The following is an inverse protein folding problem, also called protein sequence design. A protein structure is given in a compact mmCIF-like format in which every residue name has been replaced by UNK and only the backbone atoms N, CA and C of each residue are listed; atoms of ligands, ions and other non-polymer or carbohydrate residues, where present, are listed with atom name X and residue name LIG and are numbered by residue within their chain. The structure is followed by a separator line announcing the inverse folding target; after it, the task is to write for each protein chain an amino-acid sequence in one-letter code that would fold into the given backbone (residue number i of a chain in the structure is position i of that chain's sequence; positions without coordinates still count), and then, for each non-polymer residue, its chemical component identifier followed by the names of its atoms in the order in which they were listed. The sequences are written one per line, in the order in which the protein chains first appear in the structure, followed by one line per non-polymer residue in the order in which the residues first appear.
data_IF_348596131386
#
_entry.id   IF_348596131386
#
_cell.length_a   1.000
_cell.length_b   1.000
_cell.length_c   1.000
_cell.angle_alpha   90.00
_cell.angle_beta   90.00
_cell.angle_gamma   90.00
#
_symmetry.space_group_name_H-M   'P 1'
#
loop_
_entity.id
_entity.type
_entity.pdbx_description
1 polymer ?
#
# COMPACT_ATOMS: atom_id res chain seq x y z
N UNK A 1 6.31 -3.12 -25.77
CA UNK A 1 6.31 -1.83 -25.49
C UNK A 1 8.20 -1.61 -24.64
N UNK A 2 8.33 -0.19 -24.92
CA UNK A 2 9.56 0.15 -24.37
C UNK A 2 9.56 0.36 -22.84
N UNK A 3 9.86 -0.54 -21.90
CA UNK A 3 9.89 -0.81 -20.39
C UNK A 3 10.39 0.31 -19.56
N UNK A 4 11.53 1.04 -20.56
CA UNK A 4 12.52 1.84 -20.20
C UNK A 4 11.75 3.44 -19.87
N UNK A 5 10.55 3.62 -20.37
CA UNK A 5 9.77 4.75 -19.92
C UNK A 5 9.37 4.31 -18.53
N UNK A 6 9.68 3.50 -17.65
CA UNK A 6 9.28 3.92 -16.40
C UNK A 6 10.81 4.48 -15.35
N UNK A 7 10.14 5.24 -14.20
CA UNK A 7 11.25 5.87 -13.45
C UNK A 7 11.75 5.12 -12.67
N UNK A 8 12.77 5.09 -12.02
CA UNK A 8 13.78 4.50 -11.43
C UNK A 8 13.43 4.26 -9.76
N UNK A 9 12.17 5.56 -9.74
CA UNK A 9 11.81 5.74 -8.23
C UNK A 9 10.95 6.51 -8.11
N UNK A 10 9.93 6.16 -7.37
CA UNK A 10 8.12 6.59 -7.59
C UNK A 10 7.92 7.37 -5.85
N UNK A 11 7.66 8.27 -5.57
CA UNK A 11 6.95 9.05 -4.14
C UNK A 11 5.74 9.38 -4.00
N UNK A 12 5.10 9.01 -3.43
CA UNK A 12 3.79 9.46 -2.98
C UNK A 12 3.65 9.83 -1.13
N UNK A 13 2.26 10.71 -0.89
CA UNK A 13 2.21 10.67 0.35
C UNK A 13 0.68 9.80 0.21
N UNK A 14 -0.04 9.51 1.59
CA UNK A 14 -1.10 8.84 1.41
C UNK A 14 -1.86 8.88 3.12
N UNK A 15 -3.13 9.77 2.99
CA UNK A 15 -3.54 9.92 3.87
C UNK A 15 -4.68 8.71 4.58
N UNK A 16 -4.46 8.53 5.93
CA UNK A 16 -5.34 7.15 6.29
C UNK A 16 -7.00 7.97 6.73
N UNK A 17 -7.46 8.56 5.70
CA UNK A 17 -8.73 9.71 5.86
C UNK A 17 -9.86 8.10 6.36
N UNK A 18 -10.78 8.89 6.86
CA UNK A 18 -11.75 8.40 7.40
C UNK A 18 -12.81 7.86 6.06
N UNK A 19 -12.98 8.49 5.07
CA UNK A 19 -13.63 8.17 4.19
C UNK A 19 -12.94 6.28 3.31
N UNK A 20 -12.02 6.79 3.59
CA UNK A 20 -10.62 5.26 3.14
C UNK A 20 -11.15 4.24 4.33
N UNK A 21 -11.13 4.67 5.31
CA UNK A 21 -11.63 3.93 6.29
C UNK A 21 -12.53 3.14 6.29
N UNK A 22 -13.89 4.22 6.16
CA UNK A 22 -14.88 3.89 5.94
C UNK A 22 -15.42 2.91 4.82
N UNK A 23 -14.40 3.09 3.94
CA UNK A 23 -15.35 2.43 2.70
C UNK A 23 -14.53 1.15 2.40
N UNK A 24 -12.89 0.69 3.20
CA UNK A 24 -12.81 -0.36 3.40
C UNK A 24 -13.60 -1.81 4.38
N UNK A 25 -13.89 -1.01 5.28
CA UNK A 25 -15.01 -1.40 6.15
C UNK A 25 -16.25 -2.19 5.25
N UNK A 26 -16.52 -1.29 4.08
CA UNK A 26 -18.12 -1.84 3.51
C UNK A 26 -17.06 -2.70 2.51
N UNK A 27 -16.04 -2.33 2.07
CA UNK A 27 -15.92 -3.42 0.82
C UNK A 27 -15.22 -5.07 1.48
N UNK A 28 -14.71 -5.03 3.07
CA UNK A 28 -14.51 -5.94 3.24
C UNK A 28 -15.53 -6.98 4.11
N UNK A 29 -16.82 -5.96 4.78
CA UNK A 29 -17.53 -6.78 5.58
C UNK A 29 -16.64 -7.10 7.14
N UNK A 30 -15.23 -6.31 7.09
CA UNK A 30 -14.23 -6.64 8.26
C UNK A 30 -14.63 -5.83 9.29
N UNK A 31 -15.44 -6.30 10.50
CA UNK A 31 -15.65 -5.04 12.16
C UNK A 31 -14.97 -5.71 12.96
N UNK A 32 -14.19 -6.43 12.45
CA UNK A 32 -13.20 -6.88 13.73
C UNK A 32 -12.89 -5.95 14.95
N UNK A 33 -12.67 -6.28 16.15
CA UNK A 33 -12.64 -5.12 16.92
C UNK A 33 -11.48 -4.49 17.38
N UNK A 34 -10.32 -5.03 16.83
CA UNK A 34 -9.07 -4.29 16.83
C UNK A 34 -9.23 -3.24 15.73
N UNK A 35 -10.14 -3.55 14.84
CA UNK A 35 -9.91 -1.80 13.80
C UNK A 35 -11.37 -0.71 14.33
N UNK A 36 -12.23 -1.61 15.40
CA UNK A 36 -13.83 -1.04 15.38
C UNK A 36 -13.54 -0.14 16.63
N UNK A 37 -13.02 -1.14 17.39
CA UNK A 37 -13.35 -0.93 19.35
C UNK A 37 -12.23 -0.46 19.96
N UNK A 38 -12.33 0.86 19.95
CA UNK A 38 -11.33 1.61 20.98
C UNK A 38 -10.88 1.10 22.29
N UNK A 39 -11.94 0.79 22.58
CA UNK A 39 -11.56 -0.34 24.46
C UNK A 39 -10.76 -1.75 24.11
N UNK A 40 -11.28 -2.20 22.82
CA UNK A 40 -10.30 -3.58 22.15
C UNK A 40 -9.30 -3.20 22.41
N UNK A 41 -8.63 -2.04 21.17
CA UNK A 41 -7.43 -1.70 20.85
C UNK A 41 -6.69 -1.69 22.21
N UNK A 42 -7.24 -0.72 23.12
CA UNK A 42 -6.47 0.19 24.53
C UNK A 42 -6.10 -1.24 25.06
N UNK A 43 -7.57 -1.79 25.35
CA UNK A 43 -6.60 -3.37 26.54
C UNK A 43 -5.85 -4.59 25.31
N UNK A 44 -5.25 -4.13 24.58
CA UNK A 44 -3.92 -5.02 24.17
C UNK A 44 -3.06 -3.80 23.81
N UNK A 45 -2.93 -2.70 24.34
CA UNK A 45 -1.65 -2.15 24.19
C UNK A 45 -1.87 -1.12 22.96
N UNK A 46 -2.45 -0.75 22.29
CA UNK A 46 -2.62 0.24 21.35
C UNK A 46 -3.20 1.52 21.92
N UNK A 47 -2.76 2.66 21.24
CA UNK A 47 -3.44 3.39 22.00
C UNK A 47 -4.60 4.23 21.10
N UNK A 48 -5.10 3.54 19.82
CA UNK A 48 -6.43 3.87 19.73
C UNK A 48 -6.63 2.46 18.51
N UNK A 49 -7.78 2.25 17.65
CA UNK A 49 -8.12 1.35 16.75
C UNK A 49 -6.64 1.01 15.68
N UNK A 50 -6.26 -0.05 15.36
CA UNK A 50 -5.53 -0.55 14.06
C UNK A 50 -6.13 -0.35 13.24
N UNK A 51 -5.41 0.60 12.28
CA UNK A 51 -5.80 0.37 10.61
C UNK A 51 -6.08 -0.86 10.06
N UNK A 52 -6.94 -1.01 9.44
CA UNK A 52 -7.02 -2.37 8.60
C UNK A 52 -5.16 -2.36 7.49
N UNK A 53 -5.20 -3.56 7.67
CA UNK A 53 -3.46 -3.69 6.61
C UNK A 53 -3.95 -3.59 5.08
N UNK A 54 -4.67 -4.23 4.95
CA UNK A 54 -5.48 -4.21 3.24
C UNK A 54 -5.61 -2.95 3.50
N UNK A 55 -5.58 -2.12 3.65
CA UNK A 55 -5.53 -0.76 3.07
C UNK A 55 -4.46 -0.11 2.30
N UNK A 56 -4.13 -0.55 2.80
CA UNK A 56 -2.07 -0.26 1.96
C UNK A 56 -2.58 -1.10 0.58
N UNK A 57 -3.04 -2.36 0.71
CA UNK A 57 -3.19 -2.69 -0.78
C UNK A 57 -3.64 -2.19 -2.20
N UNK A 58 -4.49 -1.00 -1.28
CA UNK A 58 -5.82 0.09 -2.02
C UNK A 58 -4.56 1.15 -2.47
N UNK A 59 -3.76 1.70 -1.48
CA UNK A 59 -2.63 2.35 -1.74
C UNK A 59 -1.95 1.64 -2.88
N UNK A 60 -1.18 0.68 -2.90
CA UNK A 60 -0.43 0.08 -4.12
C UNK A 60 -1.30 0.03 -5.28
N UNK A 61 -2.35 -0.14 -5.23
CA UNK A 61 -3.33 -0.22 -6.64
C UNK A 61 -3.55 0.93 -6.96
N UNK A 62 -3.39 1.89 -5.87
CA UNK A 62 -3.38 3.64 -6.68
C UNK A 62 -2.10 4.08 -7.07
N UNK A 63 -1.21 3.46 -6.69
CA UNK A 63 0.37 3.69 -7.30
C UNK A 63 0.23 3.01 -8.84
N UNK A 64 -0.01 1.80 -8.90
CA UNK A 64 0.21 1.02 -10.49
C UNK A 64 -0.81 1.92 -11.03
N UNK A 65 -2.07 2.24 -10.98
CA UNK A 65 -3.14 2.53 -11.68
C UNK A 65 -3.19 4.15 -12.26
N UNK A 66 -2.45 4.94 -11.35
CA UNK A 66 -2.56 6.30 -11.06
C UNK A 66 -1.30 6.46 -11.49
N UNK A 67 -0.41 6.06 -10.86
CA UNK A 67 1.14 6.93 -10.79
C UNK A 67 1.95 6.46 -11.95
N UNK A 68 2.00 5.53 -12.38
CA UNK A 68 2.49 5.01 -13.66
C UNK A 68 2.41 5.60 -14.88
N UNK A 69 3.79 5.97 -15.45
CA UNK A 69 3.45 6.75 -17.10
C UNK A 69 2.95 6.25 -17.70
N UNK A 70 2.20 4.65 -17.72
CA UNK A 70 1.33 3.86 -18.90
C UNK A 70 0.20 3.25 -18.06
N UNK A 71 -1.25 3.69 -18.14
CA UNK A 71 -2.61 2.42 -17.59
C UNK A 71 -2.44 1.35 -18.06
N UNK A 72 -1.67 0.76 -19.15
CA UNK A 72 -1.99 -0.59 -19.80
C UNK A 72 -0.99 -1.37 -19.12
N UNK A 73 -1.70 -1.55 -17.95
CA UNK A 73 -0.51 -2.68 -16.74
C UNK A 73 -1.67 -3.47 -16.17
N UNK A 74 -1.40 -4.31 -15.92
CA UNK A 74 -2.09 -5.58 -14.70
C UNK A 74 -0.80 -5.94 -13.74
N UNK A 75 -1.80 -6.02 -12.61
CA UNK A 75 -1.13 -6.78 -11.82
C UNK A 75 -0.28 -7.85 -11.56
N UNK A 76 0.35 -8.45 -11.46
CA UNK A 76 0.58 -10.26 -11.62
C UNK A 76 0.38 -10.87 -10.34
N UNK A 77 1.65 -10.32 -9.63
CA UNK A 77 1.61 -10.94 -8.00
C UNK A 77 1.69 -9.39 -6.98
N UNK A 78 1.80 -9.71 -5.57
CA UNK A 78 1.98 -8.93 -5.03
C UNK A 78 2.36 -9.43 -3.50
N UNK A 79 3.11 -9.47 -2.64
CA UNK A 79 3.52 -9.31 -1.58
C UNK A 79 3.63 -8.58 -0.50
N UNK A 80 3.23 -8.13 1.17
CA UNK A 80 3.29 -7.33 1.60
C UNK A 80 3.63 -7.52 2.87
N UNK A 81 4.90 -7.24 4.02
CA UNK A 81 4.95 -7.58 4.79
C UNK A 81 4.68 -6.34 6.04
N UNK A 82 3.46 -6.83 6.71
CA UNK A 82 3.46 -5.40 8.24
C UNK A 82 4.43 -5.57 9.23
N UNK A 83 4.92 -4.55 9.21
CA UNK A 83 5.85 -3.81 10.58
C UNK A 83 5.64 -3.24 11.98
N UNK A 84 4.90 -2.42 11.77
CA UNK A 84 4.50 -1.43 12.28
C UNK A 84 3.08 -1.02 12.35
N UNK A 85 2.02 -0.93 13.39
CA UNK A 85 0.75 -0.70 13.43
C UNK A 85 0.19 1.15 12.71
N UNK A 86 -0.28 1.40 11.86
CA UNK A 86 -0.99 2.70 11.29
C UNK A 86 -2.24 2.88 12.18
N UNK A 87 -2.69 4.05 12.44
CA UNK A 87 -3.85 4.54 12.77
C UNK A 87 -4.79 5.81 11.60
N UNK A 88 -5.58 5.96 11.80
CA UNK A 88 -6.12 7.10 11.16
C UNK A 88 -6.00 8.18 11.22
N UNK A 89 -5.87 8.68 10.59
CA UNK A 89 -5.50 9.97 10.51
C UNK A 89 -3.71 10.21 9.98
N UNK A 90 -3.12 9.00 10.19
CA UNK A 90 -1.90 8.79 9.72
C UNK A 90 -1.48 9.30 8.18
N UNK A 91 -0.42 10.26 7.75
CA UNK A 91 -0.22 10.49 6.45
C UNK A 91 1.23 9.54 6.21
N UNK A 92 1.16 8.58 5.82
CA UNK A 92 1.97 7.64 5.09
C UNK A 92 3.13 8.13 3.89
N UNK A 93 4.37 8.43 4.11
CA UNK A 93 5.19 8.54 2.89
C UNK A 93 5.76 6.71 2.22
N UNK A 94 5.00 6.69 0.91
CA UNK A 94 5.50 5.61 0.06
C UNK A 94 6.55 6.03 -0.51
N UNK A 95 7.12 4.95 -0.74
CA UNK A 95 8.26 4.91 -2.00
C UNK A 95 8.53 3.72 -3.13
N UNK A 96 8.76 3.56 -4.07
CA UNK A 96 9.02 2.56 -5.06
C UNK A 96 9.75 2.74 -5.53
N UNK A 97 10.48 1.55 -5.63
CA UNK A 97 11.79 1.31 -6.64
C UNK A 97 11.64 0.49 -7.53
N UNK A 98 11.84 0.30 -8.53
CA UNK A 98 11.65 -0.73 -9.74
C UNK A 98 13.21 -1.50 -9.47
N UNK A 99 12.90 -2.50 -9.58
CA UNK A 99 13.78 -3.88 -8.68
C UNK A 99 13.93 -4.51 -9.47
N UNK A 100 13.38 -5.22 -10.72
CA UNK A 100 13.22 -6.15 -12.04
C UNK A 100 12.82 -5.75 -13.30
N UNK A 101 13.35 -5.69 -14.17
CA UNK A 101 12.32 -5.60 -15.22
C UNK A 101 12.73 -6.82 -16.80
N UNK A 102 11.64 -7.91 -16.76
CA UNK A 102 12.32 -8.83 -17.85
C UNK A 102 11.04 -8.40 -19.04
N UNK A 103 12.08 -8.22 -20.15
CA UNK A 103 11.95 -7.68 -21.86
C UNK A 103 11.62 -8.88 -22.14
N UNK A 104 11.22 -10.47 -21.66
CA UNK A 104 11.00 -11.47 -22.31
C UNK A 104 9.53 -11.61 -22.29
N UNK A 105 9.17 -11.43 -20.71
CA UNK A 105 7.68 -11.15 -20.79
C UNK A 105 6.65 -10.13 -20.17
N UNK A 106 7.51 -8.80 -20.90
CA UNK A 106 7.04 -7.76 -20.55
C UNK A 106 6.31 -7.63 -19.15
N UNK A 107 7.44 -7.76 -17.93
CA UNK A 107 6.69 -7.10 -16.38
C UNK A 107 7.86 -6.48 -16.13
N UNK A 108 7.78 -5.84 -15.17
CA UNK A 108 8.55 -5.07 -14.14
C UNK A 108 7.90 -5.48 -12.63
N UNK A 109 8.89 -5.45 -11.97
CA UNK A 109 8.81 -5.63 -10.05
C UNK A 109 8.93 -4.23 -9.74
N UNK A 110 8.38 -3.63 -8.82
CA UNK A 110 8.72 -2.77 -8.17
C UNK A 110 8.83 -3.50 -6.11
N UNK A 111 9.95 -2.71 -5.66
CA UNK A 111 9.96 -2.12 -4.04
C UNK A 111 9.38 -1.36 -3.37
N UNK A 112 8.59 -1.72 -2.75
CA UNK A 112 7.76 -0.42 -1.68
C UNK A 112 8.14 -0.67 -0.59
N UNK A 113 8.16 0.86 0.33
CA UNK A 113 8.42 0.83 1.49
C UNK A 113 6.92 2.56 1.81
N UNK A 114 5.84 1.87 2.79
CA UNK A 114 5.59 3.03 3.60
C UNK A 114 6.20 2.91 4.99
N UNK A 115 6.00 4.46 5.08
CA UNK A 115 6.82 5.19 6.74
C UNK A 115 5.59 5.79 7.18
N UNK A 116 5.56 5.73 8.42
CA UNK A 116 4.41 6.48 9.12
C UNK A 116 4.88 7.92 9.70
N UNK A 117 3.84 9.12 9.95
CA UNK A 117 4.86 10.24 10.42
C UNK A 117 6.14 10.62 11.35
N UNK A 118 6.21 9.35 11.88
CA UNK A 118 7.55 9.34 13.06
C UNK A 118 9.01 9.01 11.86
N UNK A 119 8.54 8.12 10.58
CA UNK A 119 9.78 8.55 9.87
C UNK A 119 9.94 6.37 9.62
N UNK A 120 8.93 5.64 10.38
CA UNK A 120 9.23 4.51 10.76
C UNK A 120 7.91 3.76 9.76
N UNK A 121 9.26 2.43 9.29
CA UNK A 121 8.96 1.68 8.57
C UNK A 121 7.55 1.16 9.02
N UNK A 122 6.36 0.91 8.23
CA UNK A 122 4.59 0.36 8.75
C UNK A 122 4.86 -0.52 7.76
N UNK A 123 5.12 -0.74 6.60
CA UNK A 123 5.03 -2.00 5.34
C UNK A 123 5.60 -2.38 4.62
N UNK A 124 6.21 -3.12 4.62
CA UNK A 124 7.37 -2.85 2.77
C UNK A 124 6.55 -4.58 2.10
N UNK A 125 6.72 -3.97 0.82
CA UNK A 125 6.54 -5.54 -0.01
C UNK A 125 7.08 -5.45 -1.32
N UNK A 126 6.89 -6.17 -2.30
CA UNK A 126 6.74 -6.00 -4.10
C UNK A 126 5.68 -6.11 -4.66
N UNK A 127 5.43 -5.74 -5.69
CA UNK A 127 4.34 -5.70 -6.96
C UNK A 127 5.33 -5.98 -8.17
N UNK A 128 4.75 -7.03 -8.78
CA UNK A 128 5.18 -7.44 -10.46
C UNK A 128 3.50 -6.76 -11.54
N UNK A 129 3.84 -6.15 -12.10
CA UNK A 129 2.71 -5.73 -13.14
C UNK A 129 3.56 -6.28 -14.34
N UNK A 130 2.55 -6.88 -15.43
CA UNK A 130 2.80 -7.27 -16.58
C UNK A 130 1.95 -6.04 -17.51
N UNK A 131 2.66 -6.17 -18.93
CA UNK A 131 2.01 -5.10 -19.86
C UNK A 131 1.13 -5.37 -20.70
N UNK A 132 -0.01 -5.07 -20.89
CA UNK A 132 -1.24 -5.19 -21.78
C UNK A 132 -1.35 -5.42 -23.30
#
# INVERSE_FOLDING_TARGET
MDLSIFDKEYKHQFLVADEVYDAFQKCSGDFNPLHTDESFAKSKGFPECVMYGNILNGFVSYFIGMLLPTQEVIIHSQEIAYKNPVYKHDILDFSAKVSDISEAVQAVEFKYTFRNPAGKVVAKGRVQIGML
#
